data_IF_556562782720
#
_entry.id   IF_556562782720
#
_cell.length_a   1.000
_cell.length_b   1.000
_cell.length_c   1.000
_cell.angle_alpha   90.00
_cell.angle_beta   90.00
_cell.angle_gamma   90.00
#
_symmetry.space_group_name_H-M   'P 1'
#
loop_
_entity.id
_entity.type
_entity.pdbx_description
1 polymer ?
2 polymer ?
3 non-polymer ?
4 non-polymer ?
5 water ?
#
# COMPACT_ATOMS: atom_id res chain seq x y z
N UNK A 1 12.56 6.16 -13.99
CA UNK A 1 11.09 6.19 -13.69
C UNK A 1 10.50 4.78 -13.75
N UNK A 2 10.21 4.21 -12.58
CA UNK A 2 9.49 2.95 -12.48
C UNK A 2 8.04 3.17 -12.88
N UNK A 3 7.47 2.22 -13.62
CA UNK A 3 6.06 2.25 -13.98
C UNK A 3 5.41 0.90 -13.71
N UNK A 4 4.24 0.95 -13.08
CA UNK A 4 3.37 -0.21 -12.95
C UNK A 4 2.05 0.18 -13.62
N UNK A 5 1.45 -0.76 -14.33
CA UNK A 5 0.21 -0.49 -15.06
C UNK A 5 -0.75 -1.66 -14.96
N UNK A 6 -1.83 -1.45 -14.21
CA UNK A 6 -2.85 -2.45 -14.02
C UNK A 6 -3.85 -2.37 -15.18
N UNK A 7 -4.52 -3.48 -15.44
CA UNK A 7 -5.62 -3.52 -16.41
C UNK A 7 -6.52 -4.70 -16.09
N UNK A 8 -7.71 -4.70 -16.70
CA UNK A 8 -8.63 -5.83 -16.63
C UNK A 8 -9.88 -5.61 -15.80
N UNK A 9 -9.96 -4.46 -15.12
CA UNK A 9 -11.14 -4.14 -14.33
C UNK A 9 -12.38 -3.87 -15.15
N UNK A 10 -13.47 -3.55 -14.48
CA UNK A 10 -14.72 -3.25 -15.17
C UNK A 10 -15.92 -3.30 -14.26
N UNK A 11 -17.05 -3.64 -14.86
CA UNK A 11 -18.36 -3.63 -14.21
C UNK A 11 -18.91 -5.04 -14.34
N UNK A 12 -19.02 -5.75 -13.22
CA UNK A 12 -19.43 -7.16 -13.20
C UNK A 12 -20.51 -7.41 -12.15
N UNK A 13 -21.14 -8.58 -12.21
CA UNK A 13 -22.18 -8.96 -11.26
C UNK A 13 -21.65 -9.89 -10.16
N UNK A 14 -22.33 -9.94 -9.00
CA UNK A 14 -21.92 -10.86 -7.95
C UNK A 14 -21.92 -12.32 -8.40
N UNK A 15 -20.97 -13.09 -7.90
CA UNK A 15 -20.77 -14.49 -8.31
C UNK A 15 -19.82 -14.68 -9.48
N UNK A 16 -19.53 -13.61 -10.23
CA UNK A 16 -18.71 -13.71 -11.43
C UNK A 16 -17.21 -13.80 -11.15
N UNK A 17 -16.45 -13.88 -12.23
CA UNK A 17 -14.99 -13.95 -12.19
C UNK A 17 -14.35 -12.88 -13.07
N UNK A 18 -13.11 -12.54 -12.74
CA UNK A 18 -12.37 -11.50 -13.42
C UNK A 18 -10.88 -11.70 -13.15
N UNK A 19 -10.04 -11.48 -14.15
CA UNK A 19 -8.58 -11.52 -13.97
C UNK A 19 -7.96 -10.16 -14.25
N UNK A 20 -7.23 -9.65 -13.26
CA UNK A 20 -6.48 -8.40 -13.40
C UNK A 20 -5.04 -8.72 -13.76
N UNK A 21 -4.43 -7.81 -14.53
CA UNK A 21 -3.03 -7.91 -14.92
C UNK A 21 -2.32 -6.64 -14.49
N UNK A 22 -1.02 -6.75 -14.26
CA UNK A 22 -0.18 -5.58 -13.99
C UNK A 22 1.18 -5.82 -14.63
N UNK A 23 1.62 -4.87 -15.46
CA UNK A 23 2.93 -4.97 -16.11
C UNK A 23 3.87 -3.93 -15.49
N UNK A 24 5.08 -4.36 -15.19
CA UNK A 24 6.08 -3.56 -14.49
C UNK A 24 7.27 -3.23 -15.40
N UNK A 25 7.86 -2.05 -15.17
CA UNK A 25 9.08 -1.63 -15.87
C UNK A 25 9.93 -0.71 -14.99
N UNK A 26 11.23 -0.66 -15.27
CA UNK A 26 12.14 0.26 -14.58
C UNK A 26 12.86 -0.27 -13.35
N UNK A 27 12.55 -1.50 -12.94
CA UNK A 27 13.26 -2.16 -11.85
C UNK A 27 13.34 -3.65 -12.12
N UNK A 28 14.19 -4.36 -11.38
CA UNK A 28 14.36 -5.79 -11.58
C UNK A 28 13.19 -6.54 -10.92
N UNK A 29 12.07 -6.59 -11.65
CA UNK A 29 10.81 -7.19 -11.19
C UNK A 29 10.98 -8.55 -10.50
N UNK A 30 11.77 -9.43 -11.09
CA UNK A 30 11.97 -10.79 -10.58
C UNK A 30 12.67 -10.88 -9.22
N UNK A 31 13.31 -9.79 -8.78
CA UNK A 31 13.97 -9.74 -7.46
C UNK A 31 13.08 -9.28 -6.31
N UNK A 32 11.86 -8.84 -6.60
CA UNK A 32 10.96 -8.28 -5.57
C UNK A 32 9.65 -9.04 -5.46
N UNK A 33 9.13 -9.11 -4.24
CA UNK A 33 7.78 -9.61 -4.01
C UNK A 33 6.83 -8.59 -4.61
N UNK A 34 5.65 -9.04 -5.02
CA UNK A 34 4.62 -8.12 -5.47
C UNK A 34 3.33 -8.34 -4.68
N UNK A 35 2.55 -7.27 -4.58
CA UNK A 35 1.31 -7.26 -3.81
C UNK A 35 0.19 -6.68 -4.65
N UNK A 36 -1.04 -7.08 -4.32
CA UNK A 36 -2.24 -6.35 -4.71
C UNK A 36 -2.81 -5.70 -3.46
N UNK A 37 -3.22 -4.43 -3.60
CA UNK A 37 -3.89 -3.68 -2.53
C UNK A 37 -5.09 -2.99 -3.18
N UNK A 38 -6.23 -2.96 -2.49
CA UNK A 38 -7.42 -2.34 -3.04
C UNK A 38 -7.93 -1.18 -2.18
N UNK A 39 -8.57 -0.23 -2.84
CA UNK A 39 -9.14 0.95 -2.19
C UNK A 39 -10.64 0.95 -2.43
N UNK A 40 -11.43 0.87 -1.35
CA UNK A 40 -12.89 0.71 -1.46
C UNK A 40 -13.58 2.08 -1.62
N UNK A 41 -14.92 2.09 -1.87
CA UNK A 41 -15.67 3.37 -1.89
C UNK A 41 -15.61 4.23 -0.61
N UNK A 42 -15.35 3.61 0.55
CA UNK A 42 -15.12 4.37 1.79
C UNK A 42 -13.66 4.84 1.97
N UNK A 43 -12.87 4.80 0.88
CA UNK A 43 -11.54 5.41 0.76
C UNK A 43 -10.38 4.67 1.47
N UNK A 44 -10.66 3.56 2.16
CA UNK A 44 -9.66 2.82 2.92
C UNK A 44 -8.89 1.83 2.07
N UNK A 45 -7.60 1.70 2.35
CA UNK A 45 -6.73 0.72 1.69
C UNK A 45 -6.77 -0.61 2.43
N UNK A 46 -6.80 -1.70 1.66
CA UNK A 46 -6.80 -3.05 2.20
C UNK A 46 -5.82 -3.91 1.40
N UNK A 47 -4.84 -4.47 2.08
CA UNK A 47 -3.90 -5.41 1.46
C UNK A 47 -4.64 -6.69 1.11
N UNK A 48 -4.44 -7.17 -0.11
CA UNK A 48 -5.19 -8.30 -0.68
C UNK A 48 -4.34 -9.58 -0.73
N UNK A 49 -3.15 -9.49 -1.31
CA UNK A 49 -2.33 -10.68 -1.55
C UNK A 49 -0.88 -10.30 -1.82
N UNK A 50 0.03 -11.24 -1.56
CA UNK A 50 1.44 -11.10 -1.92
C UNK A 50 1.90 -12.33 -2.66
N UNK A 51 2.92 -12.17 -3.49
CA UNK A 51 3.61 -13.30 -4.11
C UNK A 51 5.11 -13.05 -3.99
N UNK A 52 5.84 -14.11 -3.64
CA UNK A 52 7.27 -14.01 -3.33
C UNK A 52 8.04 -14.40 -4.60
N UNK A 53 9.31 -14.79 -4.45
CA UNK A 53 10.19 -14.98 -5.59
C UNK A 53 10.18 -16.42 -6.09
N UNK A 54 10.80 -16.62 -7.25
CA UNK A 54 11.08 -17.96 -7.77
C UNK A 54 11.83 -18.81 -6.73
N UNK A 55 12.82 -18.21 -6.07
CA UNK A 55 13.59 -18.89 -5.01
C UNK A 55 12.77 -19.28 -3.77
N UNK A 56 11.61 -18.66 -3.58
CA UNK A 56 10.65 -19.05 -2.54
C UNK A 56 9.52 -19.93 -3.09
N UNK A 57 9.74 -20.56 -4.25
CA UNK A 57 8.72 -21.35 -4.94
C UNK A 57 7.43 -20.55 -5.17
N UNK A 58 7.59 -19.24 -5.46
CA UNK A 58 6.46 -18.33 -5.67
C UNK A 58 5.39 -18.41 -4.57
N UNK A 59 5.83 -18.50 -3.32
CA UNK A 59 4.92 -18.59 -2.16
C UNK A 59 3.94 -17.42 -2.17
N UNK A 60 2.70 -17.70 -1.76
CA UNK A 60 1.64 -16.71 -1.72
C UNK A 60 0.99 -16.63 -0.34
N UNK A 61 0.48 -15.45 -0.01
CA UNK A 61 -0.35 -15.24 1.17
C UNK A 61 -1.49 -14.31 0.79
N UNK A 62 -2.61 -14.47 1.48
CA UNK A 62 -3.83 -13.70 1.19
C UNK A 62 -4.43 -13.13 2.45
N UNK A 63 -5.15 -12.02 2.28
CA UNK A 63 -6.00 -11.51 3.35
C UNK A 63 -7.16 -12.48 3.57
N UNK A 64 -7.62 -12.60 4.81
CA UNK A 64 -8.70 -13.53 5.12
C UNK A 64 -10.00 -13.18 4.36
N UNK A 65 -10.17 -11.90 4.01
CA UNK A 65 -11.31 -11.44 3.22
C UNK A 65 -11.40 -12.03 1.80
N UNK A 66 -10.29 -12.54 1.25
CA UNK A 66 -10.27 -13.11 -0.11
C UNK A 66 -9.75 -14.54 -0.22
N UNK A 67 -9.34 -15.14 0.91
CA UNK A 67 -8.73 -16.48 0.90
C UNK A 67 -9.69 -17.52 0.33
N UNK A 68 -9.20 -18.31 -0.62
CA UNK A 68 -10.00 -19.33 -1.31
C UNK A 68 -10.76 -18.86 -2.55
N UNK A 69 -10.85 -17.55 -2.74
CA UNK A 69 -11.55 -16.96 -3.88
C UNK A 69 -10.60 -16.27 -4.88
N UNK A 70 -9.53 -15.67 -4.37
CA UNK A 70 -8.57 -14.96 -5.22
C UNK A 70 -7.28 -15.77 -5.35
N UNK A 71 -6.61 -15.63 -6.49
CA UNK A 71 -5.31 -16.25 -6.73
C UNK A 71 -4.35 -15.23 -7.35
N UNK A 72 -3.22 -15.03 -6.67
CA UNK A 72 -2.15 -14.18 -7.19
C UNK A 72 -1.12 -15.07 -7.90
N UNK A 73 -0.61 -14.59 -9.03
CA UNK A 73 0.42 -15.27 -9.80
C UNK A 73 1.32 -14.23 -10.48
N UNK A 74 2.44 -14.68 -11.02
CA UNK A 74 3.36 -13.80 -11.71
C UNK A 74 4.07 -14.51 -12.86
N UNK A 75 4.47 -13.73 -13.84
CA UNK A 75 5.26 -14.21 -14.96
C UNK A 75 6.47 -13.28 -15.07
N UNK A 76 7.60 -13.73 -14.52
CA UNK A 76 8.83 -12.95 -14.53
C UNK A 76 9.35 -12.64 -15.94
N UNK A 77 9.12 -13.54 -16.91
CA UNK A 77 9.52 -13.30 -18.31
C UNK A 77 8.72 -12.18 -18.99
N UNK A 78 7.50 -11.91 -18.50
CA UNK A 78 6.68 -10.78 -18.96
C UNK A 78 6.67 -9.60 -17.98
N UNK A 79 7.43 -9.69 -16.89
CA UNK A 79 7.46 -8.68 -15.83
C UNK A 79 6.05 -8.30 -15.35
N UNK A 80 5.23 -9.32 -15.13
CA UNK A 80 3.81 -9.14 -14.87
C UNK A 80 3.31 -9.91 -13.65
N UNK A 81 2.36 -9.31 -12.95
CA UNK A 81 1.68 -9.94 -11.81
C UNK A 81 0.19 -9.94 -12.11
N UNK A 82 -0.51 -10.96 -11.62
CA UNK A 82 -1.93 -11.17 -11.95
C UNK A 82 -2.74 -11.43 -10.70
N UNK A 83 -4.04 -11.11 -10.78
CA UNK A 83 -4.99 -11.47 -9.72
C UNK A 83 -6.25 -12.05 -10.35
N UNK A 84 -6.45 -13.35 -10.17
CA UNK A 84 -7.67 -14.04 -10.59
C UNK A 84 -8.65 -13.93 -9.44
N UNK A 85 -9.84 -13.38 -9.71
CA UNK A 85 -10.86 -13.16 -8.70
C UNK A 85 -12.07 -14.00 -9.06
N UNK A 86 -12.45 -14.92 -8.18
CA UNK A 86 -13.64 -15.77 -8.36
C UNK A 86 -14.69 -15.46 -7.30
N UNK A 87 -15.93 -15.84 -7.58
CA UNK A 87 -17.05 -15.66 -6.64
C UNK A 87 -17.09 -14.22 -6.10
N UNK A 88 -17.07 -13.25 -7.01
CA UNK A 88 -17.02 -11.84 -6.64
C UNK A 88 -18.23 -11.42 -5.80
N UNK A 89 -17.98 -10.56 -4.81
CA UNK A 89 -18.99 -10.04 -3.91
C UNK A 89 -19.04 -8.54 -4.05
N UNK A 90 -20.15 -7.92 -3.66
CA UNK A 90 -20.26 -6.45 -3.65
C UNK A 90 -19.11 -5.79 -2.88
N UNK A 91 -18.69 -6.41 -1.77
CA UNK A 91 -17.59 -5.89 -0.95
C UNK A 91 -16.20 -5.93 -1.63
N UNK A 92 -16.06 -6.65 -2.74
CA UNK A 92 -14.83 -6.61 -3.55
C UNK A 92 -14.74 -5.37 -4.43
N UNK A 93 -15.80 -4.57 -4.50
CA UNK A 93 -15.75 -3.31 -5.26
C UNK A 93 -14.62 -2.42 -4.75
N UNK A 94 -13.81 -1.91 -5.68
CA UNK A 94 -12.75 -0.95 -5.36
C UNK A 94 -11.77 -0.75 -6.49
N UNK A 95 -10.78 0.11 -6.26
CA UNK A 95 -9.68 0.31 -7.18
C UNK A 95 -8.56 -0.64 -6.73
N UNK A 96 -8.08 -1.46 -7.66
CA UNK A 96 -7.06 -2.47 -7.40
C UNK A 96 -5.71 -2.01 -7.93
N UNK A 97 -4.72 -1.98 -7.03
CA UNK A 97 -3.36 -1.56 -7.36
C UNK A 97 -2.38 -2.71 -7.15
N UNK A 98 -1.43 -2.83 -8.07
CA UNK A 98 -0.24 -3.64 -7.85
C UNK A 98 0.84 -2.72 -7.29
N UNK A 99 1.59 -3.24 -6.32
CA UNK A 99 2.56 -2.44 -5.58
C UNK A 99 3.63 -3.33 -4.94
N UNK A 100 4.84 -2.79 -4.87
CA UNK A 100 5.93 -3.46 -4.16
C UNK A 100 7.16 -2.58 -4.05
N UNK A 101 8.23 -3.20 -3.56
CA UNK A 101 9.57 -2.62 -3.37
C UNK A 101 9.69 -1.80 -2.08
N UNK A 102 10.36 -2.37 -1.09
CA UNK A 102 10.76 -1.68 0.13
C UNK A 102 9.77 -0.83 0.92
N UNK A 103 8.57 -1.29 1.25
CA UNK A 103 7.88 -2.48 0.74
C UNK A 103 6.73 -2.08 -0.20
N UNK A 104 6.39 -0.80 -0.22
CA UNK A 104 5.32 -0.29 -1.06
C UNK A 104 5.71 1.01 -1.76
N UNK A 105 6.95 1.08 -2.26
CA UNK A 105 7.49 2.25 -2.96
C UNK A 105 6.75 2.64 -4.24
N UNK A 106 6.40 1.63 -5.00
CA UNK A 106 5.83 1.83 -6.32
C UNK A 106 4.42 1.26 -6.42
N UNK A 107 3.54 2.06 -7.01
CA UNK A 107 2.12 1.75 -7.20
C UNK A 107 1.75 2.05 -8.63
N UNK A 108 0.90 1.22 -9.23
CA UNK A 108 0.32 1.61 -10.51
C UNK A 108 -0.83 2.61 -10.34
N UNK A 109 -1.41 3.03 -11.45
CA UNK A 109 -2.57 3.95 -11.45
C UNK A 109 -3.86 3.32 -10.94
N UNK A 110 -3.93 1.99 -10.99
CA UNK A 110 -5.07 1.25 -10.48
C UNK A 110 -6.07 0.93 -11.58
N UNK A 111 -6.80 -0.17 -11.37
CA UNK A 111 -7.89 -0.56 -12.26
C UNK A 111 -9.14 -0.76 -11.39
N UNK A 112 -10.24 -0.16 -11.84
CA UNK A 112 -11.47 -0.12 -11.06
C UNK A 112 -12.30 -1.39 -11.29
N UNK A 113 -12.74 -2.01 -10.19
CA UNK A 113 -13.61 -3.18 -10.22
C UNK A 113 -14.89 -2.78 -9.49
N UNK A 114 -16.01 -2.79 -10.20
CA UNK A 114 -17.32 -2.47 -9.63
C UNK A 114 -18.18 -3.74 -9.73
N UNK A 115 -18.49 -4.31 -8.57
CA UNK A 115 -19.33 -5.52 -8.46
C UNK A 115 -20.71 -5.08 -8.02
N UNK A 116 -21.70 -5.21 -8.91
CA UNK A 116 -23.08 -4.77 -8.65
C UNK A 116 -24.10 -5.54 -9.47
N UNK A 135 -8.31 -9.95 14.09
CA UNK A 135 -8.86 -8.69 13.64
C UNK A 135 -8.06 -7.55 14.25
N UNK A 136 -6.90 -7.30 13.64
CA UNK A 136 -5.99 -6.24 14.06
C UNK A 136 -6.47 -4.92 13.46
N UNK A 137 -6.47 -3.86 14.28
CA UNK A 137 -6.78 -2.52 13.80
C UNK A 137 -5.56 -1.61 13.97
N UNK A 138 -5.21 -0.93 12.88
CA UNK A 138 -4.14 0.05 12.87
C UNK A 138 -4.80 1.42 12.83
N UNK A 139 -4.46 2.28 13.80
CA UNK A 139 -5.12 3.56 13.96
C UNK A 139 -4.17 4.72 13.67
N UNK A 140 -4.67 5.65 12.87
CA UNK A 140 -4.00 6.90 12.52
C UNK A 140 -4.90 8.07 12.87
N UNK A 141 -4.32 9.25 13.03
CA UNK A 141 -5.09 10.47 13.23
C UNK A 141 -6.00 10.66 12.03
N UNK A 142 -7.27 11.01 12.23
CA UNK A 142 -8.16 11.21 11.09
C UNK A 142 -7.70 12.39 10.22
N UNK A 143 -7.34 13.48 10.87
CA UNK A 143 -6.88 14.69 10.18
C UNK A 143 -5.86 15.41 11.02
N UNK A 144 -4.93 16.08 10.33
CA UNK A 144 -4.04 17.04 10.97
C UNK A 144 -3.94 18.26 10.06
N UNK A 145 -3.79 19.42 10.68
CA UNK A 145 -3.66 20.67 9.94
C UNK A 145 -2.31 21.29 10.28
N UNK A 146 -1.58 21.71 9.25
CA UNK A 146 -0.30 22.37 9.43
C UNK A 146 -0.23 23.55 8.48
N UNK A 147 0.94 24.17 8.39
CA UNK A 147 1.17 25.23 7.42
C UNK A 147 2.58 25.11 6.88
N UNK A 148 2.85 25.78 5.73
CA UNK A 148 4.19 25.64 5.18
C UNK A 148 5.29 26.02 6.16
N UNK A 149 6.32 25.18 6.22
CA UNK A 149 7.48 25.43 7.06
C UNK A 149 7.40 24.85 8.46
N UNK A 150 6.24 24.28 8.83
CA UNK A 150 6.13 23.68 10.13
C UNK A 150 6.58 22.24 10.12
N UNK A 151 6.80 21.71 11.31
CA UNK A 151 7.11 20.31 11.48
C UNK A 151 5.85 19.62 11.93
N UNK A 152 5.47 18.55 11.25
CA UNK A 152 4.25 17.82 11.59
C UNK A 152 4.57 16.33 11.65
N UNK A 153 4.01 15.65 12.63
CA UNK A 153 4.27 14.24 12.84
C UNK A 153 2.96 13.48 12.88
N UNK A 154 2.86 12.47 12.00
CA UNK A 154 1.70 11.60 11.89
C UNK A 154 2.06 10.32 12.60
N UNK A 155 1.08 9.67 13.25
CA UNK A 155 1.39 8.44 13.98
C UNK A 155 0.48 7.28 13.60
N UNK A 156 0.94 6.10 13.98
CA UNK A 156 0.40 4.84 13.50
C UNK A 156 0.49 3.84 14.65
N UNK A 157 -0.68 3.51 15.23
CA UNK A 157 -0.77 2.66 16.43
C UNK A 157 -1.31 1.29 16.06
N UNK A 158 -0.77 0.25 16.70
CA UNK A 158 -1.23 -1.13 16.56
C UNK A 158 -2.09 -1.53 17.75
N UNK A 159 -3.21 -2.20 17.48
CA UNK A 159 -4.07 -2.75 18.55
C UNK A 159 -3.43 -3.93 19.29
N UNK A 160 -2.41 -4.54 18.69
CA UNK A 160 -1.72 -5.69 19.30
C UNK A 160 -0.80 -5.30 20.47
N UNK A 161 -0.31 -4.06 20.46
CA UNK A 161 0.66 -3.57 21.43
C UNK A 161 1.58 -2.56 20.77
N UNK A 162 2.79 -2.42 21.30
CA UNK A 162 3.78 -1.48 20.77
C UNK A 162 4.20 -1.85 19.36
N UNK A 163 4.37 -0.83 18.50
CA UNK A 163 4.96 -1.02 17.19
C UNK A 163 6.47 -1.09 17.36
N UNK A 164 7.08 -2.10 16.75
CA UNK A 164 8.52 -2.30 16.79
C UNK A 164 9.05 -2.37 15.37
N UNK A 165 10.37 -2.45 15.23
CA UNK A 165 10.97 -2.62 13.91
C UNK A 165 10.54 -3.93 13.23
N UNK A 166 10.10 -4.93 14.01
CA UNK A 166 9.54 -6.17 13.46
C UNK A 166 8.19 -6.01 12.76
N UNK A 167 7.56 -4.83 12.88
CA UNK A 167 6.37 -4.49 12.08
C UNK A 167 6.68 -3.78 10.76
N UNK A 168 7.95 -3.47 10.50
CA UNK A 168 8.40 -2.95 9.20
C UNK A 168 7.47 -1.85 8.65
N UNK A 169 7.20 -0.84 9.48
CA UNK A 169 6.21 0.17 9.14
C UNK A 169 6.52 0.84 7.80
N UNK A 170 5.50 0.96 6.96
CA UNK A 170 5.57 1.71 5.72
C UNK A 170 4.64 2.91 5.78
N UNK A 171 5.01 3.95 5.04
CA UNK A 171 4.18 5.14 4.89
C UNK A 171 4.01 5.40 3.40
N UNK A 172 2.76 5.63 2.99
CA UNK A 172 2.39 5.82 1.59
C UNK A 172 1.53 7.08 1.46
N UNK A 173 1.80 7.88 0.44
CA UNK A 173 1.07 9.12 0.20
C UNK A 173 0.08 8.95 -0.93
N UNK A 174 -1.16 9.40 -0.71
CA UNK A 174 -2.19 9.48 -1.76
C UNK A 174 -2.42 10.93 -2.14
N UNK A 175 -2.09 11.28 -3.38
CA UNK A 175 -2.43 12.59 -3.94
C UNK A 175 -3.65 12.46 -4.87
N UNK A 176 -4.23 13.58 -5.22
CA UNK A 176 -5.46 13.51 -5.97
C UNK A 176 -5.38 12.61 -7.13
N UNK A 177 -6.56 12.12 -7.37
CA UNK A 177 -6.77 11.14 -8.33
C UNK A 177 -6.11 9.87 -8.17
N UNK A 178 -6.13 9.50 -6.94
CA UNK A 178 -5.76 8.11 -6.58
C UNK A 178 -4.31 7.80 -6.96
N UNK A 179 -3.41 8.75 -6.68
CA UNK A 179 -2.00 8.67 -7.05
C UNK A 179 -1.20 8.34 -5.80
N UNK A 180 -0.76 7.08 -5.72
CA UNK A 180 -0.03 6.57 -4.56
C UNK A 180 1.48 6.51 -4.79
N UNK A 181 2.24 6.96 -3.78
CA UNK A 181 3.70 6.92 -3.78
C UNK A 181 4.16 6.45 -2.41
N UNK A 182 5.00 5.42 -2.35
CA UNK A 182 5.61 4.97 -1.11
C UNK A 182 6.66 5.97 -0.68
N UNK A 183 6.63 6.34 0.60
CA UNK A 183 7.59 7.29 1.16
C UNK A 183 8.67 6.61 2.00
N UNK A 184 8.23 5.71 2.88
CA UNK A 184 9.09 5.07 3.87
C UNK A 184 8.74 3.59 3.92
N UNK A 185 9.75 2.73 4.01
CA UNK A 185 9.56 1.32 4.37
C UNK A 185 10.56 0.90 5.42
N UNK A 186 10.38 -0.30 5.96
CA UNK A 186 11.26 -0.81 7.02
C UNK A 186 11.47 0.19 8.14
N UNK A 187 10.37 0.79 8.60
CA UNK A 187 10.34 1.79 9.69
C UNK A 187 10.86 3.19 9.30
N UNK A 188 12.09 3.25 8.78
CA UNK A 188 12.75 4.54 8.55
C UNK A 188 13.60 4.64 7.28
N UNK A 189 13.38 3.75 6.32
CA UNK A 189 14.13 3.77 5.07
C UNK A 189 13.36 4.55 4.02
N UNK A 190 13.91 5.68 3.60
CA UNK A 190 13.25 6.54 2.61
C UNK A 190 13.35 5.87 1.23
N UNK A 191 12.22 5.78 0.52
CA UNK A 191 12.20 5.18 -0.83
C UNK A 191 12.99 6.06 -1.82
N UNK A 192 13.50 5.46 -2.92
CA UNK A 192 14.34 6.27 -3.82
C UNK A 192 13.59 7.46 -4.43
N UNK A 193 14.24 8.62 -4.47
CA UNK A 193 13.65 9.84 -5.00
C UNK A 193 12.70 10.58 -4.07
N UNK A 194 12.43 10.03 -2.88
CA UNK A 194 11.53 10.66 -1.92
C UNK A 194 12.25 11.84 -1.26
N UNK A 195 11.56 12.99 -1.14
CA UNK A 195 12.21 14.16 -0.56
C UNK A 195 12.71 13.99 0.87
N UNK A 196 13.83 14.62 1.18
CA UNK A 196 14.49 14.52 2.48
C UNK A 196 13.68 15.04 3.64
N UNK A 197 12.71 15.93 3.38
CA UNK A 197 11.82 16.41 4.46
C UNK A 197 10.96 15.32 5.09
N UNK A 198 10.81 14.18 4.42
CA UNK A 198 10.07 13.04 4.98
C UNK A 198 10.99 12.11 5.75
N UNK A 199 10.61 11.73 6.96
CA UNK A 199 11.37 10.75 7.72
C UNK A 199 10.46 9.86 8.54
N UNK A 200 10.90 8.62 8.74
CA UNK A 200 10.16 7.63 9.52
C UNK A 200 10.84 7.37 10.84
N UNK A 201 10.05 7.10 11.88
CA UNK A 201 10.55 6.82 13.21
C UNK A 201 9.60 5.92 14.00
N UNK A 202 10.09 5.48 15.16
CA UNK A 202 9.24 4.92 16.22
C UNK A 202 9.29 5.91 17.36
N UNK A 203 8.11 6.34 17.84
CA UNK A 203 8.02 7.31 18.94
C UNK A 203 6.90 6.83 19.86
N UNK A 204 7.23 6.63 21.12
CA UNK A 204 6.27 6.15 22.10
C UNK A 204 5.47 4.94 21.69
N UNK A 205 6.12 3.90 21.26
CA UNK A 205 5.41 2.68 20.80
C UNK A 205 4.43 2.75 19.60
N UNK A 206 4.59 3.78 18.81
CA UNK A 206 3.86 3.94 17.58
C UNK A 206 4.88 4.23 16.49
N UNK A 207 4.52 3.90 15.29
CA UNK A 207 5.29 4.36 14.13
C UNK A 207 4.91 5.79 13.83
N UNK A 208 5.84 6.54 13.25
CA UNK A 208 5.64 7.96 13.00
C UNK A 208 6.27 8.42 11.70
N UNK A 209 5.57 9.31 11.00
CA UNK A 209 6.10 9.99 9.82
C UNK A 209 6.19 11.48 10.14
N UNK A 210 7.36 12.07 9.95
CA UNK A 210 7.58 13.49 10.23
C UNK A 210 7.90 14.18 8.92
N UNK A 211 7.23 15.30 8.67
CA UNK A 211 7.57 16.20 7.59
C UNK A 211 8.22 17.40 8.25
N UNK A 212 9.52 17.57 8.04
CA UNK A 212 10.28 18.67 8.66
C UNK A 212 10.33 19.82 7.66
N UNK A 213 9.37 20.74 7.79
CA UNK A 213 9.19 21.86 6.89
C UNK A 213 8.16 21.45 5.88
N UNK A 214 6.89 21.49 6.29
CA UNK A 214 5.83 21.04 5.40
C UNK A 214 5.70 21.97 4.20
N UNK A 215 5.32 21.45 3.04
CA UNK A 215 5.15 22.26 1.83
C UNK A 215 3.72 22.13 1.33
N UNK A 216 3.25 23.13 0.59
CA UNK A 216 1.85 23.15 0.15
C UNK A 216 1.44 21.88 -0.58
N UNK A 217 2.34 21.37 -1.42
CA UNK A 217 2.10 20.13 -2.17
C UNK A 217 2.03 18.85 -1.32
N UNK A 218 2.38 18.94 -0.03
CA UNK A 218 2.26 17.81 0.88
C UNK A 218 0.84 17.62 1.40
N UNK A 219 -0.08 18.51 1.06
CA UNK A 219 -1.49 18.29 1.34
C UNK A 219 -1.92 17.01 0.59
N UNK A 220 -2.32 15.99 1.34
CA UNK A 220 -2.53 14.65 0.81
C UNK A 220 -3.06 13.76 1.93
N UNK A 221 -3.38 12.50 1.60
CA UNK A 221 -3.75 11.50 2.59
C UNK A 221 -2.55 10.58 2.78
N UNK A 222 -2.19 10.30 4.02
CA UNK A 222 -1.02 9.48 4.34
C UNK A 222 -1.46 8.21 5.03
N UNK A 223 -1.11 7.07 4.46
CA UNK A 223 -1.44 5.77 5.05
C UNK A 223 -0.20 5.12 5.62
N UNK A 224 -0.35 4.46 6.77
CA UNK A 224 0.68 3.56 7.27
C UNK A 224 0.25 2.12 7.05
N UNK A 225 1.22 1.23 6.95
CA UNK A 225 0.98 -0.20 6.91
C UNK A 225 1.95 -0.92 7.83
N UNK A 226 1.43 -1.86 8.60
CA UNK A 226 2.24 -2.64 9.56
C UNK A 226 2.17 -4.12 9.21
N UNK A 227 3.30 -4.80 9.41
CA UNK A 227 3.49 -6.21 9.05
C UNK A 227 3.33 -7.07 10.29
N UNK A 228 2.52 -8.12 10.21
CA UNK A 228 2.31 -9.04 11.32
C UNK A 228 2.62 -10.47 10.90
N UNK A 229 3.91 -10.80 10.93
CA UNK A 229 4.43 -12.15 10.62
C UNK A 229 4.27 -12.63 9.17
N UNK A 230 3.05 -12.58 8.63
CA UNK A 230 2.78 -13.01 7.24
C UNK A 230 1.67 -12.24 6.50
N UNK A 231 1.32 -11.05 6.98
CA UNK A 231 0.32 -10.20 6.31
C UNK A 231 0.47 -8.75 6.72
N UNK A 232 -0.11 -7.85 5.93
CA UNK A 232 -0.11 -6.41 6.23
C UNK A 232 -1.48 -5.94 6.66
N UNK A 233 -1.51 -4.96 7.56
CA UNK A 233 -2.72 -4.22 7.89
C UNK A 233 -2.43 -2.74 7.67
N UNK A 234 -3.22 -2.09 6.80
CA UNK A 234 -3.14 -0.66 6.58
C UNK A 234 -3.98 0.10 7.61
N UNK A 235 -3.47 1.25 8.03
CA UNK A 235 -4.24 2.19 8.83
C UNK A 235 -5.31 2.87 8.01
N UNK A 236 -6.17 3.66 8.67
CA UNK A 236 -7.28 4.34 8.00
C UNK A 236 -6.90 5.60 7.24
N UNK A 237 -5.66 6.04 7.39
CA UNK A 237 -5.17 7.21 6.69
C UNK A 237 -5.39 8.50 7.48
N UNK A 238 -4.47 9.44 7.29
CA UNK A 238 -4.56 10.79 7.87
C UNK A 238 -4.66 11.81 6.75
N UNK A 239 -5.72 12.62 6.77
CA UNK A 239 -5.87 13.75 5.86
C UNK A 239 -5.05 14.92 6.40
N UNK A 240 -3.94 15.25 5.74
CA UNK A 240 -3.11 16.36 6.11
C UNK A 240 -3.50 17.57 5.26
N UNK A 241 -3.91 18.65 5.91
CA UNK A 241 -4.17 19.93 5.26
C UNK A 241 -2.98 20.86 5.54
N UNK A 242 -2.52 21.58 4.52
CA UNK A 242 -1.43 22.54 4.65
C UNK A 242 -2.01 23.91 4.31
N UNK A 243 -2.24 24.71 5.34
CA UNK A 243 -2.96 25.99 5.23
C UNK A 243 -2.00 27.17 5.22
N UNK A 244 -2.14 28.05 4.22
CA UNK A 244 -1.35 29.28 4.15
C UNK A 244 -0.06 29.11 3.37
N UNK B 1 9.87 -11.87 8.36
CA UNK B 1 10.00 -10.51 7.80
C UNK B 1 9.45 -10.45 6.36
N UNK B 2 9.03 -9.24 5.91
CA UNK B 2 8.52 -8.96 4.52
C UNK B 2 9.61 -8.85 3.60
N UNK B 3 9.38 -8.26 2.41
CA UNK B 3 10.46 -8.08 1.42
C UNK B 3 11.36 -6.91 1.87
N UNK B 5 14.44 -6.37 0.81
CA UNK B 5 15.45 -6.04 -0.23
C UNK B 5 15.29 -4.55 -0.63
N UNK B 6 16.38 -3.75 -0.58
CA UNK B 6 16.31 -2.29 -0.91
C UNK B 6 15.93 -2.04 -2.26
#
# INVERSE_FOLDING_TARGET
QVQLQESGGGLVQPGGSMKLSCVASGFTFSNYWMNWVRQSPEKGLEWVAEIRLKSNNYATHYAESVKGRFTISRDDSKSSVYLQMNNLRAEDTGIYYCTGVGQFAYWGQGTTVTVSSSSGGGGSGGGGGSSGSSDIVVTQESALTTSPGETVTLTCRSSTGAVTTSNYANWVQEKPDHLFTGLIGGTNNRAPGVPARFSGSLIGDKAALTITGAQTEDEAIYFCALWYSNHWVFGGGTKLTVLG
APDXRPX
#
